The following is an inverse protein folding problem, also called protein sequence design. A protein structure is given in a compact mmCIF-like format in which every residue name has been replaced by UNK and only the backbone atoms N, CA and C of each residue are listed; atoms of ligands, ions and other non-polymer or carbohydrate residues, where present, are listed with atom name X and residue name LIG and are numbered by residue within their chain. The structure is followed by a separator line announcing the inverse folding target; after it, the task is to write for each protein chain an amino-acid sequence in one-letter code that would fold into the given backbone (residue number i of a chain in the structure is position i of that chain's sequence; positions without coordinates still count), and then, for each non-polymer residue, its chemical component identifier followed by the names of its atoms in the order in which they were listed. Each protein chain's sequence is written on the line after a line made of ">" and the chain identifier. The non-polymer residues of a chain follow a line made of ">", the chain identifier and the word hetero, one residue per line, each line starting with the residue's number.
data_IF_780538643889
#
_entry.id   IF_780538643889
#
_cell.length_a   1.000
_cell.length_b   1.000
_cell.length_c   1.000
_cell.angle_alpha   90.00
_cell.angle_beta   90.00
_cell.angle_gamma   90.00
#
_symmetry.space_group_name_H-M   'P 1'
#
loop_
_entity.id
_entity.type
_entity.pdbx_description
1 polymer ?
#
# COMPACT_ATOMS: atom_id res chain seq x y z
N UNK A 1 15.32 -6.79 1.88
CA UNK A 1 14.57 -6.93 3.16
C UNK A 1 13.42 -7.65 2.42
N UNK A 2 12.91 -8.57 3.12
CA UNK A 2 11.44 -9.50 3.06
C UNK A 2 10.60 -9.63 4.17
N UNK A 3 9.50 -10.35 3.82
CA UNK A 3 8.36 -10.54 5.09
C UNK A 3 7.88 -9.37 5.76
N UNK A 4 7.86 -10.29 6.68
CA UNK A 4 7.30 -9.27 7.97
C UNK A 4 8.46 -7.89 7.97
N UNK A 5 9.51 -7.58 8.10
CA UNK A 5 10.56 -6.33 7.86
C UNK A 5 10.24 -5.58 6.72
N UNK A 6 9.70 -6.41 5.49
CA UNK A 6 9.20 -5.60 4.58
C UNK A 6 8.02 -4.94 5.09
N UNK A 7 7.32 -5.49 5.26
CA UNK A 7 5.71 -4.91 5.98
C UNK A 7 5.94 -3.77 6.86
N UNK A 8 6.63 -4.19 8.01
CA UNK A 8 6.89 -2.75 9.21
C UNK A 8 7.79 -1.75 8.65
N UNK A 9 8.56 -1.90 7.77
CA UNK A 9 8.92 -0.73 6.76
C UNK A 9 8.11 -0.21 6.00
N UNK A 10 6.76 -0.87 5.09
CA UNK A 10 5.77 -0.25 4.13
C UNK A 10 5.02 0.91 5.34
N UNK A 11 5.08 0.04 6.38
CA UNK A 11 4.07 1.05 7.43
C UNK A 11 4.48 1.69 8.06
N UNK A 12 5.68 1.66 8.22
CA UNK A 12 6.58 3.41 8.98
C UNK A 12 6.45 4.64 7.49
N UNK A 13 6.88 3.65 6.59
CA UNK A 13 6.62 5.11 5.56
C UNK A 13 5.52 5.27 5.01
N UNK A 14 4.21 4.55 5.71
CA UNK A 14 3.18 5.07 5.23
C UNK A 14 2.49 6.19 7.02
N UNK A 15 2.90 5.72 7.38
CA UNK A 15 2.85 6.56 8.92
C UNK A 15 3.76 7.99 8.95
N UNK A 16 4.99 7.97 8.38
CA UNK A 16 5.81 9.12 7.96
C UNK A 16 5.03 10.11 7.17
N UNK A 17 4.10 10.10 6.27
CA UNK A 17 3.22 10.67 5.51
C UNK A 17 1.81 10.97 6.17
N UNK A 18 1.41 10.27 7.24
CA UNK A 18 0.00 10.09 8.16
C UNK A 18 -0.69 9.37 7.43
N UNK A 19 -0.61 8.43 6.60
CA UNK A 19 -1.17 7.57 6.38
C UNK A 19 -2.69 7.03 7.24
N UNK A 20 -4.14 7.42 7.07
CA UNK A 20 -5.02 6.65 8.08
C UNK A 20 -5.33 5.39 7.69
N UNK A 21 -5.35 4.55 9.34
CA UNK A 21 -6.43 3.58 9.23
C UNK A 21 -5.54 1.87 8.25
N UNK A 22 -4.27 2.83 8.45
CA UNK A 22 -3.34 1.51 8.08
C UNK A 22 -3.56 -0.14 8.78
N UNK A 23 -3.83 -0.69 7.61
CA UNK A 23 -4.22 -2.36 7.85
C UNK A 23 -3.23 -2.77 7.32
N UNK A 24 -2.77 -4.27 7.55
CA UNK A 24 -1.92 -5.25 7.04
C UNK A 24 -2.61 -6.50 6.99
N UNK A 25 -3.08 -7.34 5.71
CA UNK A 25 -3.77 -8.33 5.94
C UNK A 25 -2.83 -9.65 5.17
N UNK A 26 -2.62 -10.83 5.90
CA UNK A 26 -2.05 -11.99 5.57
C UNK A 26 -3.01 -12.86 4.61
N UNK A 27 -2.45 -12.24 3.43
CA UNK A 27 -3.05 -13.28 1.93
C UNK A 27 -2.09 -14.61 1.73
N UNK A 28 -1.18 -14.88 2.44
CA UNK A 28 -0.16 -15.92 2.19
C UNK A 28 -0.69 -17.34 1.81
N UNK A 29 -0.65 -17.83 0.99
CA UNK A 29 -1.63 -18.93 0.70
C UNK A 29 -3.03 -18.96 0.18
N UNK A 30 -3.12 -17.91 0.23
CA UNK A 30 -5.24 -17.27 -0.18
C UNK A 30 -4.51 -16.55 -1.49
N UNK A 31 -3.24 -15.88 -1.96
CA UNK A 31 -3.18 -15.16 -2.86
C UNK A 31 -1.97 -15.93 -3.44
N UNK A 32 -1.81 -16.25 -4.87
CA UNK A 32 -0.17 -16.44 -5.43
C UNK A 32 0.50 -15.00 -5.98
N UNK A 33 -0.04 -13.55 -5.68
CA UNK A 33 0.14 -12.61 -6.46
C UNK A 33 0.95 -11.76 -5.40
N UNK A 34 0.62 -11.79 -3.69
CA UNK A 34 1.26 -11.73 -3.01
C UNK A 34 1.34 -12.67 -1.65
N UNK A 35 1.71 -11.95 -0.34
CA UNK A 35 2.24 -12.54 1.03
C UNK A 35 1.34 -11.65 1.32
N UNK A 36 1.34 -10.70 1.45
CA UNK A 36 0.77 -9.31 2.64
C UNK A 36 -0.05 -8.45 1.85
N UNK A 37 -0.87 -7.70 1.96
CA UNK A 37 -1.78 -6.55 1.76
C UNK A 37 -1.70 -5.98 3.20
N UNK A 38 -1.56 -4.05 2.15
CA UNK A 38 -1.13 -3.16 3.22
C UNK A 38 -2.58 -2.07 2.86
N UNK A 39 -3.12 -1.83 3.28
CA UNK A 39 -4.19 -0.83 3.01
C UNK A 39 -4.32 0.48 3.66
N UNK A 40 -4.38 1.49 3.23
CA UNK A 40 -4.63 2.77 4.06
C UNK A 40 -5.06 3.75 3.44
N UNK A 41 -5.82 4.58 4.14
CA UNK A 41 -6.22 6.11 3.58
C UNK A 41 -5.39 7.22 3.51
N UNK A 42 -6.05 7.98 2.42
CA UNK A 42 -5.50 9.35 2.26
C UNK A 42 -6.78 10.16 2.35
N UNK A 43 -6.36 11.50 2.84
CA UNK A 43 -7.22 12.63 3.03
C UNK A 43 -7.47 13.24 2.13
N UNK A 44 -6.79 13.33 0.85
CA UNK A 44 -7.04 13.78 -0.47
C UNK A 44 -6.45 13.23 -1.53
N UNK A 45 -7.09 13.36 -2.93
CA UNK A 45 -6.06 12.74 -4.29
C UNK A 45 -4.50 13.27 -3.88
N UNK A 46 -4.24 14.70 -3.20
CA UNK A 46 -2.79 15.12 -3.00
C UNK A 46 -2.02 13.84 -2.12
N UNK A 47 -2.62 14.10 -0.88
CA UNK A 47 -2.65 13.39 0.10
C UNK A 47 -2.20 11.44 -0.49
N UNK A 48 -2.83 10.70 -1.46
CA UNK A 48 -2.77 9.86 -1.74
C UNK A 48 -1.64 9.57 -2.67
N UNK A 49 -1.52 10.54 -3.80
CA UNK A 49 -0.11 10.49 -4.39
C UNK A 49 1.27 10.46 -3.51
N UNK A 50 0.97 11.21 -2.48
CA UNK A 50 2.01 11.49 -1.73
C UNK A 50 2.85 10.54 -0.70
N UNK A 51 1.93 9.83 -0.60
CA UNK A 51 1.78 8.37 0.38
C UNK A 51 2.63 7.73 -0.75
N UNK A 52 2.17 7.01 -1.64
CA UNK A 52 2.07 6.07 -2.95
C UNK A 52 3.72 6.44 -3.44
N UNK A 53 4.32 8.21 -3.73
CA UNK A 53 5.07 8.53 -3.83
C UNK A 53 6.62 8.13 -3.02
N UNK A 54 6.13 8.54 -1.50
CA UNK A 54 7.22 8.49 -0.53
C UNK A 54 7.39 6.82 -0.25
N UNK A 55 6.29 6.20 -0.62
CA UNK A 55 6.52 4.45 -0.02
C UNK A 55 7.67 4.19 -1.27
N UNK A 56 7.25 4.47 -2.78
CA UNK A 56 8.38 4.28 -3.95
C UNK A 56 9.79 4.56 -3.55
N UNK A 57 9.74 6.00 -3.23
CA UNK A 57 11.14 6.42 -3.32
C UNK A 57 12.07 5.50 -2.16
N UNK A 58 11.18 5.91 -0.99
CA UNK A 58 11.69 5.23 0.23
C UNK A 58 12.34 3.42 -0.16
N UNK A 59 11.27 2.98 -0.83
CA UNK A 59 12.00 1.54 -1.00
C UNK A 59 12.71 1.84 -1.99
N UNK A 60 13.24 2.56 -3.02
CA UNK A 60 14.35 2.73 -3.49
C UNK A 60 15.51 2.93 -3.28
N UNK A 61 15.29 3.58 -2.08
CA UNK A 61 16.62 4.02 -1.09
C UNK A 61 16.52 2.86 -0.71
N UNK A 62 15.74 1.98 -0.11
CA UNK A 62 16.07 0.72 0.82
C UNK A 62 16.84 -0.06 -0.24
N UNK A 63 16.88 -0.18 -1.32
CA UNK A 63 17.26 -0.87 -2.35
C UNK A 63 16.29 -2.39 -3.11
N UNK A 64 15.15 -1.55 -2.43
CA UNK A 64 13.56 -2.43 -3.47
C UNK A 64 13.12 -1.83 -4.45
N UNK A 65 13.29 -2.70 -5.43
CA UNK A 65 12.67 -1.90 -6.60
C UNK A 65 11.02 -2.45 -6.64
N UNK A 66 10.51 -1.39 -6.34
CA UNK A 66 8.89 -1.79 -6.81
C UNK A 66 8.46 -2.52 -8.40
N UNK A 67 7.93 -3.63 -8.51
CA UNK A 67 7.46 -4.14 -9.65
C UNK A 67 6.67 -3.44 -10.94
N UNK A 68 5.75 -2.44 -10.18
CA UNK A 68 4.54 -1.85 -10.68
C UNK A 68 4.30 -0.80 -9.83
N UNK A 69 3.18 0.34 -10.27
CA UNK A 69 2.53 1.50 -9.44
C UNK A 69 1.16 1.40 -10.70
N UNK A 70 0.23 1.92 -10.07
CA UNK A 70 -1.07 1.75 -10.74
C UNK A 70 -1.84 2.50 -10.62
N UNK A 71 -2.79 3.25 -10.96
CA UNK A 71 -3.65 4.43 -10.83
C UNK A 71 -3.35 5.69 -10.18
N UNK A 72 -2.25 6.10 -10.45
CA UNK A 72 -1.64 7.58 -10.26
C UNK A 72 -2.57 8.92 -11.13
N UNK A 73 -2.92 8.64 -11.91
CA UNK A 73 -3.27 9.05 -12.83
C UNK A 73 -5.14 9.47 -12.29
N UNK A 74 -5.54 8.75 -11.33
CA UNK A 74 -6.88 9.18 -10.88
C UNK A 74 -6.57 9.61 -9.11
N UNK A 75 -5.39 9.01 -8.43
CA UNK A 75 -5.47 9.05 -7.36
C UNK A 75 -5.84 8.81 -6.15
N UNK A 76 -7.79 8.53 -6.49
CA UNK A 76 -8.65 7.92 -5.65
C UNK A 76 -8.10 6.94 -5.37
N UNK A 77 -7.28 5.54 -6.02
CA UNK A 77 -6.92 4.32 -5.37
C UNK A 77 -5.53 4.15 -6.62
N UNK A 78 -4.35 4.06 -5.69
CA UNK A 78 -3.23 3.88 -6.18
C UNK A 78 -2.88 2.44 -5.38
N UNK A 79 -2.08 1.37 -6.60
CA UNK A 79 -1.51 0.35 -5.72
C UNK A 79 0.05 0.78 -6.16
N UNK A 80 0.76 0.18 -5.08
CA UNK A 80 2.40 -0.44 -5.14
C UNK A 80 2.61 -1.40 -4.98
N UNK A 81 3.20 -1.96 -6.12
CA UNK A 81 3.82 -3.53 -5.87
C UNK A 81 5.07 -3.65 -5.46
N UNK A 82 5.37 -4.65 -4.82
CA UNK A 82 6.68 -4.65 -4.23
C UNK A 82 7.08 -6.35 -3.68
N UNK A 83 5.93 -6.99 -4.65
CA UNK A 83 5.87 -8.19 -4.93
C UNK A 83 5.34 -8.95 -3.60
N UNK A 84 6.25 -8.82 -2.52
CA UNK A 84 5.63 -9.59 -0.64
C UNK A 84 4.99 -9.06 -0.47
N UNK A 85 4.82 -8.01 -0.71
CA UNK A 85 3.90 -6.79 -0.11
C UNK A 85 3.00 -6.14 -0.93
N UNK A 86 1.58 -6.18 -1.25
CA UNK A 86 0.96 -4.65 -2.04
C UNK A 86 0.63 -4.05 -1.28
N UNK A 87 0.81 -2.87 -1.36
CA UNK A 87 -0.01 -1.34 -0.68
C UNK A 87 -0.55 -0.93 -1.73
N UNK A 88 -2.04 -0.47 -1.31
CA UNK A 88 -2.98 0.08 -1.43
C UNK A 88 -3.38 1.21 -0.55
N UNK A 89 -2.94 2.20 -1.23
CA UNK A 89 -3.11 3.99 -0.84
C UNK A 89 -4.83 4.31 -1.41
N UNK A 90 -5.56 4.84 -0.66
CA UNK A 90 -6.89 4.66 -1.02
C UNK A 90 -7.69 6.00 -0.73
N UNK A 91 -8.76 6.60 -1.53
CA UNK A 91 -9.46 7.70 -0.29
C UNK A 91 -10.47 7.57 0.21
N UNK A 92 -10.87 7.76 1.08
CA UNK A 92 -11.94 6.98 2.12
C UNK A 92 -13.14 6.55 1.06
N UNK A 93 -13.20 7.36 0.16
CA UNK A 93 -14.61 6.59 -0.82
C UNK A 93 -14.27 5.44 -1.25
N UNK A 94 -13.55 5.23 -2.15
CA UNK A 94 -12.70 4.13 -2.85
C UNK A 94 -12.55 2.78 -1.55
N UNK A 95 -11.96 3.06 -0.70
CA UNK A 95 -12.03 2.17 0.43
C UNK A 95 -13.37 1.67 0.52
N UNK A 96 -13.95 2.39 1.29
CA UNK A 96 -15.54 1.92 1.22
C UNK A 96 -16.70 1.22 0.32
N UNK A 97 -15.96 1.45 -1.06
CA UNK A 97 -16.64 1.18 -1.95
C UNK A 97 -16.44 -0.07 -2.21
N UNK A 98 -15.35 -0.79 -2.45
CA UNK A 98 -14.51 -1.73 -2.77
C UNK A 98 -14.53 -2.79 -1.17
N UNK A 99 -13.96 -2.32 -0.03
CA UNK A 99 -14.45 -3.05 1.33
C UNK A 99 -13.07 -4.35 1.08
N UNK A 100 -11.61 -3.80 0.27
CA UNK A 100 -10.98 -4.88 -0.24
C UNK A 100 -10.61 -5.76 1.35
N UNK A 101 -10.85 -5.25 2.82
CA UNK A 101 -10.37 -5.68 3.98
C UNK A 101 -11.41 -6.89 4.43
N UNK A 102 -12.77 -6.62 3.96
CA UNK A 102 -14.10 -7.87 4.01
C UNK A 102 -13.93 -8.92 2.97
N UNK A 103 -13.09 -8.68 1.71
CA UNK A 103 -12.71 -9.77 0.81
C UNK A 103 -11.71 -10.76 1.13
N UNK A 104 -10.76 -10.17 2.09
CA UNK A 104 -9.67 -10.76 2.32
C UNK A 104 -9.64 -11.56 3.76
N UNK A 105 -10.55 -10.79 4.60
CA UNK A 105 -10.48 -11.76 6.12
C UNK A 105 -10.79 -13.00 5.85
#
# INVERSE_FOLDING_TARGET
>A
MQGKALQDFVIDKIDDLKGQDIVAIDVHGKSSITDCMIICTGTSTRHVMSIADHVVQESRAAGLLPLGVEGEAAADWIVVDLGDVMVHVMQEESRRLYELEKLWS
#
